data_IF_574149685449
#
_entry.id   IF_574149685449
#
_cell.length_a   1.000
_cell.length_b   1.000
_cell.length_c   1.000
_cell.angle_alpha   90.00
_cell.angle_beta   90.00
_cell.angle_gamma   90.00
#
_symmetry.space_group_name_H-M   'P 1'
#
loop_
_entity.id
_entity.type
_entity.pdbx_description
1 polymer ?
#
# COMPACT_ATOMS: atom_id res chain seq x y z
N UNK A 1 50.15 1.46 -25.97
CA UNK A 1 49.06 1.88 -25.42
C UNK A 1 48.01 0.86 -26.18
N UNK A 2 47.46 0.23 -25.15
CA UNK A 2 46.43 -1.17 -25.44
C UNK A 2 45.30 -0.23 -25.32
N UNK A 3 44.45 -0.40 -26.25
CA UNK A 3 42.84 0.48 -26.15
C UNK A 3 42.14 -1.13 -25.32
N UNK A 4 41.60 -0.70 -24.21
CA UNK A 4 40.87 -1.88 -23.60
C UNK A 4 39.09 -1.53 -24.43
N UNK A 5 38.88 -1.94 -25.35
CA UNK A 5 38.07 -2.48 -25.50
C UNK A 5 36.54 -2.82 -24.65
N UNK A 6 36.25 -2.17 -24.10
CA UNK A 6 35.12 -2.01 -23.01
C UNK A 6 33.99 -2.94 -23.67
N UNK A 7 33.49 -4.54 -24.39
CA UNK A 7 32.64 -4.77 -24.90
C UNK A 7 31.38 -4.56 -23.69
N UNK A 8 30.51 -3.55 -23.57
CA UNK A 8 29.63 -3.58 -22.89
C UNK A 8 28.71 -4.55 -23.39
N UNK A 9 28.59 -5.58 -22.65
CA UNK A 9 27.79 -7.42 -22.68
C UNK A 9 26.53 -5.92 -22.73
N UNK A 10 25.49 -6.06 -24.28
CA UNK A 10 24.31 -5.90 -24.09
C UNK A 10 23.45 -7.04 -23.55
N UNK A 11 22.41 -6.00 -22.68
CA UNK A 11 21.79 -6.78 -21.52
C UNK A 11 21.17 -7.78 -22.34
N UNK A 12 20.67 -9.08 -21.73
CA UNK A 12 19.81 -10.08 -22.49
C UNK A 12 18.52 -9.49 -22.52
N UNK A 13 18.39 -9.73 -24.04
CA UNK A 13 16.36 -9.17 -24.62
C UNK A 13 15.60 -10.23 -23.54
N UNK A 14 14.91 -9.61 -22.59
CA UNK A 14 13.20 -9.85 -22.16
C UNK A 14 12.94 -11.27 -22.84
N UNK A 15 12.81 -12.54 -22.45
CA UNK A 15 12.52 -13.64 -22.87
C UNK A 15 10.84 -14.23 -22.47
N UNK A 16 10.81 -15.31 -23.11
CA UNK A 16 9.18 -15.65 -22.84
C UNK A 16 8.38 -15.03 -22.32
N UNK A 17 7.73 -13.91 -22.95
CA UNK A 17 6.78 -13.04 -22.43
C UNK A 17 5.33 -14.03 -22.61
N UNK A 18 4.82 -14.15 -21.57
CA UNK A 18 3.31 -14.86 -21.76
C UNK A 18 2.44 -13.68 -20.95
N UNK A 19 1.39 -13.89 -21.33
CA UNK A 19 0.02 -13.41 -21.24
C UNK A 19 -1.42 -14.21 -20.49
N UNK A 20 -1.58 -14.41 -19.64
CA UNK A 20 -2.35 -15.38 -19.12
C UNK A 20 -3.71 -14.74 -18.32
N UNK A 21 -5.28 -14.87 -18.34
CA UNK A 21 -6.25 -14.39 -18.48
C UNK A 21 -6.90 -14.71 -17.14
N UNK A 22 -7.12 -13.33 -15.78
CA UNK A 22 -8.02 -14.55 -14.68
C UNK A 22 -8.40 -14.10 -14.36
N UNK A 23 -9.56 -14.03 -13.61
CA UNK A 23 -10.81 -13.23 -13.15
C UNK A 23 -10.69 -11.85 -13.12
N UNK A 24 -10.62 -11.10 -14.42
CA UNK A 24 -10.87 -9.94 -15.19
C UNK A 24 -9.30 -9.38 -15.02
N UNK A 25 -8.42 -9.78 -14.74
CA UNK A 25 -6.87 -9.31 -14.98
C UNK A 25 -6.33 -10.43 -15.88
N UNK A 26 -5.33 -9.28 -16.55
CA UNK A 26 -4.21 -10.42 -17.11
C UNK A 26 -3.00 -10.08 -16.30
N UNK A 27 -2.15 -11.33 -16.43
CA UNK A 27 -1.40 -11.42 -15.54
C UNK A 27 -0.17 -11.95 -16.75
N UNK A 28 0.98 -10.65 -16.69
CA UNK A 28 2.39 -10.80 -18.11
C UNK A 28 3.55 -11.25 -17.01
N UNK A 29 3.97 -12.92 -17.81
CA UNK A 29 5.56 -12.64 -16.99
C UNK A 29 5.79 -13.27 -17.96
N UNK A 30 7.75 -12.70 -17.98
CA UNK A 30 8.82 -12.72 -18.94
C UNK A 30 9.56 -13.67 -17.60
N UNK A 31 11.09 -13.84 -18.43
CA UNK A 31 11.89 -14.16 -17.96
C UNK A 31 12.85 -13.02 -18.16
N UNK A 32 13.55 -12.64 -17.28
CA UNK A 32 13.84 -10.98 -17.60
C UNK A 32 15.36 -11.45 -17.89
N UNK A 33 16.11 -10.31 -17.89
CA UNK A 33 17.31 -9.64 -17.99
C UNK A 33 17.14 -8.42 -16.99
N UNK A 34 18.51 -7.93 -16.83
CA UNK A 34 18.68 -7.14 -15.34
C UNK A 34 17.94 -5.17 -16.27
N UNK A 35 17.03 -5.67 -16.96
CA UNK A 35 16.59 -4.24 -17.76
C UNK A 35 15.13 -3.89 -16.86
N UNK A 36 14.90 -2.81 -16.80
CA UNK A 36 13.52 -1.75 -16.72
C UNK A 36 12.76 -1.38 -17.71
N UNK A 37 11.59 -2.06 -17.58
CA UNK A 37 10.43 -2.04 -18.97
C UNK A 37 9.51 -1.69 -18.62
N UNK A 38 9.01 -0.95 -19.92
CA UNK A 38 7.87 0.06 -19.77
C UNK A 38 6.73 -1.29 -20.67
N UNK A 39 5.46 -0.93 -20.23
CA UNK A 39 4.67 -1.73 -20.57
C UNK A 39 2.93 -1.35 -21.60
N UNK A 40 3.48 -2.06 -22.80
CA UNK A 40 2.07 -1.48 -23.63
C UNK A 40 1.11 -2.07 -23.91
N UNK A 41 -0.14 -1.33 -24.28
CA UNK A 41 -1.35 -2.12 -24.63
C UNK A 41 -1.99 -1.76 -25.90
N UNK A 42 -3.00 -2.08 -26.60
CA UNK A 42 -3.41 -2.18 -27.38
C UNK A 42 -4.33 -2.80 -28.13
N UNK A 43 -5.68 -2.43 -28.82
CA UNK A 43 -6.38 -3.42 -29.30
C UNK A 43 -6.36 -4.23 -30.51
N UNK A 44 -4.97 -4.13 -31.59
CA UNK A 44 -4.66 -4.28 -32.24
C UNK A 44 -3.26 -4.87 -32.19
N UNK A 45 -2.14 -5.75 -33.10
CA UNK A 45 -1.03 -5.97 -32.79
C UNK A 45 -0.12 -4.70 -32.88
N UNK A 46 0.84 -4.62 -31.98
CA UNK A 46 1.39 -3.35 -31.61
C UNK A 46 2.68 -3.52 -32.34
N UNK A 47 2.85 -2.89 -33.92
CA UNK A 47 3.28 -1.85 -34.69
C UNK A 47 4.62 -0.85 -34.66
N UNK A 48 3.48 -0.04 -34.00
CA UNK A 48 4.13 1.10 -33.45
C UNK A 48 3.39 1.83 -32.21
N UNK A 49 4.19 2.19 -31.31
CA UNK A 49 4.23 2.28 -30.18
C UNK A 49 3.09 3.77 -29.97
N UNK A 50 3.05 4.60 -30.78
CA UNK A 50 2.35 6.08 -30.68
C UNK A 50 0.65 5.34 -30.74
N UNK A 51 0.23 4.66 -31.31
CA UNK A 51 -1.14 3.70 -31.28
C UNK A 51 -1.26 2.94 -29.90
N UNK A 52 -0.13 2.81 -28.90
CA UNK A 52 -0.33 2.00 -27.96
C UNK A 52 -0.33 2.89 -26.58
N UNK A 53 -0.96 2.41 -25.63
CA UNK A 53 -1.06 3.19 -24.82
C UNK A 53 -0.64 2.91 -23.42
N UNK A 54 0.80 3.34 -22.90
CA UNK A 54 1.59 2.68 -22.06
C UNK A 54 0.65 2.54 -20.95
N UNK A 55 0.62 1.21 -20.02
CA UNK A 55 0.26 1.34 -18.79
C UNK A 55 1.27 0.45 -18.11
N UNK A 56 2.01 -0.03 -18.09
CA UNK A 56 3.66 0.06 -16.63
C UNK A 56 4.36 1.10 -17.53
N UNK A 57 5.09 1.74 -16.33
CA UNK A 57 5.78 2.93 -16.53
C UNK A 57 7.05 2.65 -15.39
N UNK A 58 8.60 2.17 -16.36
CA UNK A 58 9.66 1.79 -15.40
C UNK A 58 9.53 0.97 -14.17
N UNK A 59 9.04 -0.01 -14.62
CA UNK A 59 9.12 -1.68 -14.11
C UNK A 59 10.88 -1.81 -13.60
N UNK A 60 11.00 -2.01 -12.43
CA UNK A 60 12.12 -2.43 -11.75
C UNK A 60 12.22 -3.70 -12.18
N UNK A 61 13.74 -4.31 -12.72
CA UNK A 61 14.18 -5.95 -12.63
C UNK A 61 13.42 -6.88 -11.73
N UNK A 62 13.60 -8.26 -11.77
CA UNK A 62 12.33 -8.69 -10.40
C UNK A 62 11.59 -8.52 -9.96
N UNK A 63 10.33 -7.98 -11.26
CA UNK A 63 8.93 -7.56 -10.39
C UNK A 63 7.98 -8.80 -10.30
N UNK A 64 8.65 -9.82 -10.38
CA UNK A 64 7.90 -10.79 -9.72
C UNK A 64 7.91 -11.23 -8.31
N UNK A 65 9.64 -10.46 -7.91
CA UNK A 65 10.05 -11.03 -6.72
C UNK A 65 8.67 -10.85 -5.79
N UNK A 66 8.28 -11.47 -4.31
CA UNK A 66 8.40 -11.04 -3.03
C UNK A 66 8.69 -10.11 -2.55
N UNK A 67 9.06 -9.51 -2.92
CA UNK A 67 10.29 -8.55 -1.88
C UNK A 67 9.74 -7.80 -0.41
N UNK A 68 8.08 -8.75 -0.32
CA UNK A 68 7.31 -8.53 1.26
C UNK A 68 8.27 -9.45 2.30
N UNK A 69 8.57 -10.78 1.65
CA UNK A 69 9.16 -11.85 2.11
C UNK A 69 10.51 -11.97 1.85
N UNK A 70 10.92 -11.08 1.69
CA UNK A 70 12.76 -10.31 1.11
C UNK A 70 12.94 -9.77 2.25
N UNK A 71 13.73 -10.76 3.17
CA UNK A 71 14.32 -10.03 4.68
C UNK A 71 15.52 -8.96 3.91
N UNK A 72 16.14 -9.15 3.08
CA UNK A 72 17.17 -8.14 2.45
C UNK A 72 16.31 -6.91 1.81
N UNK A 73 15.49 -6.58 1.45
CA UNK A 73 14.68 -5.42 1.33
C UNK A 73 14.37 -4.50 2.31
N UNK A 74 14.31 -5.36 3.68
CA UNK A 74 13.93 -4.34 4.72
C UNK A 74 15.28 -4.22 6.23
N UNK A 75 16.30 -5.52 5.89
CA UNK A 75 17.13 -5.09 7.15
C UNK A 75 18.45 -5.44 6.66
N UNK A 76 19.04 -4.47 7.34
CA UNK A 76 20.49 -4.24 6.30
C UNK A 76 21.60 -5.16 7.63
N UNK A 77 22.23 -6.56 7.14
CA UNK A 77 22.89 -7.33 7.88
C UNK A 77 22.95 -8.38 8.45
N UNK A 78 21.45 -9.07 8.17
CA UNK A 78 20.76 -10.12 8.65
C UNK A 78 21.21 -11.16 7.88
N UNK A 79 21.13 -12.93 7.91
CA UNK A 79 21.76 -13.60 6.86
C UNK A 79 20.00 -13.80 6.31
N UNK A 80 19.78 -13.79 4.88
CA UNK A 80 18.77 -13.49 4.29
C UNK A 80 18.49 -14.62 3.55
N UNK A 81 16.97 -15.46 3.65
CA UNK A 81 16.41 -16.62 2.98
C UNK A 81 16.92 -16.07 1.32
N UNK A 82 16.34 -17.16 1.15
CA UNK A 82 16.45 -17.03 -1.34
C UNK A 82 15.41 -16.23 -1.36
N UNK A 83 15.35 -15.67 -2.33
CA UNK A 83 14.33 -14.71 -2.53
C UNK A 83 13.37 -15.57 -3.27
N UNK A 84 12.11 -15.20 -3.12
CA UNK A 84 11.12 -15.81 -3.43
C UNK A 84 10.28 -15.30 -4.45
N UNK A 85 9.64 -15.70 -5.57
CA UNK A 85 8.48 -14.94 -6.33
C UNK A 85 7.01 -14.95 -5.77
N UNK A 86 5.95 -13.88 -6.30
CA UNK A 86 4.58 -14.52 -6.10
C UNK A 86 4.43 -15.38 -6.69
N UNK A 87 2.97 -15.99 -5.95
CA UNK A 87 2.09 -17.04 -6.85
C UNK A 87 1.04 -16.10 -7.34
N UNK A 88 0.48 -16.66 -8.60
CA UNK A 88 -0.34 -15.95 -9.41
C UNK A 88 -1.43 -16.58 -10.11
N UNK A 89 -2.04 -17.89 -9.04
CA UNK A 89 -2.74 -18.80 -8.97
C UNK A 89 -2.64 -19.15 -7.13
N UNK A 90 -4.22 -19.74 -6.62
CA UNK A 90 -3.93 -20.00 -5.43
C UNK A 90 -3.85 -21.58 -5.68
N UNK A 91 -2.82 -21.99 -4.70
CA UNK A 91 -2.20 -23.31 -5.13
C UNK A 91 -1.24 -23.74 -6.02
N UNK A 92 -1.00 -22.22 -6.78
CA UNK A 92 0.25 -22.70 -8.28
C UNK A 92 1.42 -22.86 -7.28
N UNK A 93 2.57 -23.18 -8.40
CA UNK A 93 3.86 -22.40 -8.03
C UNK A 93 4.37 -21.10 -8.07
N UNK A 94 5.19 -20.84 -7.59
CA UNK A 94 5.81 -19.61 -7.25
C UNK A 94 6.43 -19.24 -8.86
N UNK A 95 6.15 -18.03 -9.04
CA UNK A 95 7.48 -17.38 -10.33
C UNK A 95 8.88 -17.36 -9.99
N UNK A 96 9.58 -17.78 -10.73
CA UNK A 96 10.97 -17.47 -10.36
C UNK A 96 11.05 -15.98 -10.07
N UNK A 97 11.81 -15.67 -9.17
CA UNK A 97 12.22 -14.06 -8.37
C UNK A 97 12.18 -13.29 -9.54
N UNK A 98 13.60 -14.18 -10.14
CA UNK A 98 14.17 -13.37 -11.17
C UNK A 98 13.97 -12.45 -12.39
N UNK A 99 12.53 -13.38 -12.63
CA UNK A 99 11.61 -12.87 -13.69
C UNK A 99 10.70 -11.71 -13.43
N UNK A 100 10.04 -11.20 -14.27
CA UNK A 100 9.02 -10.05 -14.61
C UNK A 100 7.19 -10.26 -14.40
N UNK A 101 7.22 -9.23 -13.81
CA UNK A 101 5.36 -9.50 -13.30
C UNK A 101 4.80 -8.32 -13.54
N UNK A 102 3.85 -8.36 -14.33
CA UNK A 102 3.13 -6.76 -14.53
C UNK A 102 1.30 -7.59 -14.45
N UNK A 103 0.16 -6.99 -14.12
CA UNK A 103 -1.11 -7.03 -14.06
C UNK A 103 -1.84 -6.07 -14.56
N UNK A 104 -2.38 -6.46 -15.41
CA UNK A 104 -3.62 -5.44 -15.93
C UNK A 104 -4.65 -5.44 -15.86
N UNK A 105 -5.69 -5.07 -15.22
CA UNK A 105 -7.45 -5.05 -15.14
C UNK A 105 -7.92 -4.62 -16.11
N UNK A 106 -8.49 -5.98 -16.42
CA UNK A 106 -9.22 -5.58 -18.13
C UNK A 106 -10.76 -5.38 -17.38
N UNK A 107 -11.08 -4.16 -18.56
CA UNK A 107 -12.13 -2.98 -18.73
C UNK A 107 -13.23 -3.37 -19.33
N UNK A 108 -12.74 -4.13 -20.60
CA UNK A 108 -13.39 -4.32 -21.76
C UNK A 108 -13.18 -5.85 -22.52
N UNK A 109 -13.93 -6.36 -22.80
CA UNK A 109 -13.68 -7.66 -22.89
C UNK A 109 -13.06 -7.65 -24.49
N UNK A 110 -12.15 -8.44 -24.94
CA UNK A 110 -11.84 -8.50 -26.26
C UNK A 110 -10.09 -8.97 -26.60
N UNK A 111 -9.64 -9.11 -27.36
CA UNK A 111 -8.47 -9.41 -27.73
C UNK A 111 -7.30 -8.25 -27.50
N UNK A 112 -6.51 -8.56 -26.41
CA UNK A 112 -5.55 -7.65 -26.08
C UNK A 112 -4.40 -7.60 -26.39
N UNK A 113 -3.71 -6.70 -26.78
CA UNK A 113 -1.91 -6.88 -27.41
C UNK A 113 -1.42 -6.42 -26.38
N UNK A 114 -0.29 -6.81 -25.89
CA UNK A 114 0.51 -6.28 -24.80
C UNK A 114 2.11 -6.06 -25.64
N UNK A 115 2.95 -5.01 -25.30
CA UNK A 115 4.40 -5.40 -25.65
C UNK A 115 5.09 -4.42 -24.55
N UNK A 116 6.39 -5.43 -23.99
CA UNK A 116 7.26 -4.82 -23.90
C UNK A 116 8.17 -4.00 -24.00
N UNK A 117 9.06 -2.73 -24.16
CA UNK A 117 9.70 -1.89 -24.36
C UNK A 117 11.04 -1.98 -23.22
N UNK A 118 12.45 -1.74 -23.79
CA UNK A 118 12.94 -1.18 -22.91
C UNK A 118 12.96 0.31 -22.22
N UNK A 119 13.02 0.98 -21.14
CA UNK A 119 12.31 2.29 -20.86
C UNK A 119 13.80 3.33 -20.57
N UNK A 120 14.81 2.62 -21.58
CA UNK A 120 15.70 3.89 -22.01
C UNK A 120 16.22 4.36 -23.29
N UNK A 121 15.66 2.87 -24.38
CA UNK A 121 15.00 3.47 -25.92
C UNK A 121 14.29 3.46 -26.42
N UNK A 122 13.43 3.04 -25.28
CA UNK A 122 11.53 3.15 -26.21
C UNK A 122 11.58 1.58 -26.93
N UNK A 123 13.19 0.82 -27.43
CA UNK A 123 12.51 -0.29 -28.62
C UNK A 123 11.58 -1.49 -27.97
N UNK A 124 10.53 -1.66 -28.55
CA UNK A 124 10.03 -3.01 -28.35
C UNK A 124 10.81 -4.16 -27.83
N UNK A 125 11.26 -5.38 -27.48
CA UNK A 125 12.16 -6.01 -26.76
C UNK A 125 10.67 -7.24 -27.01
N UNK A 126 9.80 -7.31 -26.41
CA UNK A 126 8.86 -8.83 -26.37
C UNK A 126 7.42 -7.89 -27.06
N UNK A 127 6.48 -8.79 -27.45
CA UNK A 127 5.24 -8.96 -27.48
C UNK A 127 4.40 -9.88 -27.94
N UNK A 128 3.04 -9.79 -27.10
CA UNK A 128 2.14 -10.95 -26.93
C UNK A 128 0.78 -10.86 -26.76
N UNK A 129 -0.23 -11.66 -26.99
CA UNK A 129 -1.81 -11.25 -26.84
C UNK A 129 -2.38 -12.37 -26.18
N UNK A 130 -3.56 -11.61 -25.64
CA UNK A 130 -4.59 -12.79 -25.00
C UNK A 130 -6.09 -12.20 -25.01
N UNK A 131 -7.13 -13.11 -25.38
CA UNK A 131 -8.75 -12.59 -25.22
C UNK A 131 -8.89 -13.15 -24.11
N UNK A 132 -9.69 -11.58 -23.11
CA UNK A 132 -9.54 -11.21 -21.97
C UNK A 132 -11.04 -10.52 -21.58
N UNK A 133 -11.85 -10.84 -20.50
CA UNK A 133 -12.92 -10.13 -20.61
C UNK A 133 -12.75 -9.64 -18.88
N UNK A 134 -13.35 -8.26 -18.15
CA UNK A 134 -13.78 -7.87 -17.16
C UNK A 134 -14.10 -8.86 -16.27
N UNK A 135 -13.95 -9.15 -14.90
CA UNK A 135 -14.18 -10.11 -14.02
C UNK A 135 -14.11 -9.56 -12.53
N UNK A 136 -14.52 -10.45 -11.73
CA UNK A 136 -14.44 -10.17 -10.28
C UNK A 136 -12.73 -10.55 -9.90
N UNK A 137 -12.45 -9.67 -9.93
CA UNK A 137 -10.67 -8.99 -9.22
C UNK A 137 -10.89 -9.96 -7.67
N UNK A 138 -10.21 -10.87 -7.25
CA UNK A 138 -9.77 -11.37 -5.77
C UNK A 138 -8.49 -11.58 -5.96
N UNK A 139 -8.40 -11.50 -4.36
CA UNK A 139 -6.50 -11.74 -3.67
C UNK A 139 -6.33 -13.55 -4.00
N UNK A 140 -5.27 -13.44 -4.22
CA UNK A 140 -4.33 -14.80 -4.59
C UNK A 140 -3.45 -14.87 -3.06
N UNK A 141 -3.84 -16.47 -2.82
CA UNK A 141 -3.65 -17.11 -1.56
C UNK A 141 -2.01 -17.08 -1.89
N UNK A 142 -1.33 -16.60 -1.05
CA UNK A 142 0.21 -17.08 -0.76
C UNK A 142 0.52 -18.07 -0.18
N UNK A 143 0.32 -18.68 0.48
CA UNK A 143 0.21 -20.23 1.38
C UNK A 143 0.17 -21.39 0.59
N UNK A 144 1.06 -22.16 1.14
CA UNK A 144 0.96 -23.82 0.49
C UNK A 144 -0.53 -24.38 1.54
N UNK A 145 -1.02 -24.88 0.30
CA UNK A 145 -2.55 -25.54 0.60
C UNK A 145 -3.90 -24.09 0.42
N UNK A 146 -5.10 -24.41 0.32
CA UNK A 146 -6.36 -23.44 0.03
C UNK A 146 -5.92 -22.44 0.57
N UNK A 147 -6.60 -20.94 -0.03
CA UNK A 147 -7.04 -20.27 1.31
C UNK A 147 -8.22 -21.03 2.05
N UNK A 148 -8.49 -20.10 3.16
CA UNK A 148 -9.66 -20.56 4.26
C UNK A 148 -11.18 -20.60 3.25
N UNK A 149 -12.15 -21.55 3.90
CA UNK A 149 -13.40 -21.55 2.77
C UNK A 149 -14.28 -20.22 3.08
N UNK A 150 -15.06 -20.03 2.12
CA UNK A 150 -15.67 -18.53 1.94
C UNK A 150 -16.92 -18.97 3.49
N UNK A 151 -17.02 -18.27 4.70
CA UNK A 151 -18.06 -17.82 5.42
C UNK A 151 -17.51 -18.27 6.54
N UNK A 152 -16.02 -18.51 6.64
CA UNK A 152 -15.43 -19.74 7.91
C UNK A 152 -15.70 -18.26 8.92
N UNK A 153 -15.76 -17.05 8.80
CA UNK A 153 -15.73 -16.05 9.72
C UNK A 153 -17.35 -15.47 10.06
N UNK A 154 -18.20 -16.19 10.03
CA UNK A 154 -19.70 -16.07 9.53
C UNK A 154 -20.02 -15.55 11.08
N UNK A 155 -20.53 -14.57 11.68
CA UNK A 155 -21.06 -13.86 12.60
C UNK A 155 -19.91 -13.89 13.82
N UNK A 156 -18.82 -13.62 13.43
CA UNK A 156 -17.51 -13.62 14.22
C UNK A 156 -17.28 -11.77 14.16
N UNK A 157 -16.35 -11.16 15.02
CA UNK A 157 -16.41 -10.08 15.05
C UNK A 157 -14.86 -9.73 14.08
N UNK A 158 -14.85 -8.03 13.96
CA UNK A 158 -13.79 -8.37 13.20
C UNK A 158 -12.89 -7.27 13.61
N UNK A 159 -11.66 -7.24 13.49
CA UNK A 159 -10.76 -6.60 14.06
C UNK A 159 -9.84 -6.03 12.77
N UNK A 160 -9.75 -4.64 12.16
CA UNK A 160 -8.81 -3.92 11.43
C UNK A 160 -7.65 -3.81 12.31
N UNK A 161 -6.55 -4.31 12.24
CA UNK A 161 -5.38 -4.28 13.27
C UNK A 161 -4.14 -3.63 12.37
N UNK A 162 -4.39 -2.83 12.73
CA UNK A 162 -3.17 -1.33 11.97
C UNK A 162 -2.03 -1.45 12.53
N UNK A 163 -0.74 -1.87 12.04
CA UNK A 163 0.52 -2.74 12.66
C UNK A 163 1.54 -0.55 12.22
N UNK A 164 2.36 -1.07 13.61
CA UNK A 164 3.13 0.18 13.67
C UNK A 164 3.96 0.61 12.48
N UNK A 165 4.62 -0.35 12.81
CA UNK A 165 5.71 -0.40 11.21
C UNK A 165 5.27 -0.33 10.23
N UNK A 166 3.64 -0.55 9.55
CA UNK A 166 3.36 -0.58 8.14
C UNK A 166 3.69 -1.82 7.75
N UNK A 167 3.87 -2.80 9.07
CA UNK A 167 4.93 -3.40 8.81
C UNK A 167 4.89 -4.34 7.40
N UNK A 168 5.56 -4.76 6.60
CA UNK A 168 5.82 -6.09 6.51
C UNK A 168 5.44 -7.31 7.59
N UNK A 169 3.92 -7.62 7.39
CA UNK A 169 3.31 -8.85 8.34
C UNK A 169 4.01 -9.83 7.64
N UNK A 170 5.20 -10.43 8.32
CA UNK A 170 5.50 -11.46 7.68
C UNK A 170 4.54 -12.75 7.63
N UNK A 171 4.09 -13.25 6.90
CA UNK A 171 3.45 -14.05 6.24
C UNK A 171 1.90 -13.33 5.86
N UNK A 172 2.01 -12.61 5.22
CA UNK A 172 0.87 -12.18 4.35
C UNK A 172 0.34 -12.79 3.78
N UNK A 173 -1.06 -13.59 4.06
CA UNK A 173 -1.34 -14.81 2.85
C UNK A 173 -2.19 -14.07 2.02
N UNK A 174 -2.73 -13.18 1.40
CA UNK A 174 -2.89 -12.37 0.42
C UNK A 174 -2.26 -11.79 -0.70
N UNK A 175 -2.20 -11.96 -2.00
CA UNK A 175 -2.06 -11.11 -3.07
C UNK A 175 -2.58 -10.25 -3.77
N UNK A 176 -2.77 -9.30 -4.00
CA UNK A 176 -3.75 -8.11 -4.61
C UNK A 176 -3.06 -7.38 -5.61
N UNK A 177 -3.59 -7.18 -6.51
CA UNK A 177 -3.88 -6.50 -7.72
C UNK A 177 -4.67 -5.06 -8.11
N UNK A 178 -4.83 -4.68 -8.39
CA UNK A 178 -5.83 -3.65 -8.53
C UNK A 178 -5.42 -2.81 -9.68
N UNK A 179 -6.13 -1.77 -9.94
CA UNK A 179 -6.30 -0.27 -10.61
C UNK A 179 -6.88 0.72 -9.90
N UNK A 180 -6.55 2.00 -10.23
CA UNK A 180 -7.02 3.33 -10.28
C UNK A 180 -8.38 2.94 -9.63
N UNK A 181 -9.58 2.36 -10.00
CA UNK A 181 -10.66 2.23 -9.88
C UNK A 181 -11.15 1.69 -8.52
N UNK A 182 -9.78 1.08 -8.27
CA UNK A 182 -10.14 0.17 -6.91
C UNK A 182 -9.23 0.95 -5.79
N UNK A 183 -8.45 2.22 -6.14
CA UNK A 183 -7.58 3.36 -5.09
C UNK A 183 -6.21 2.50 -5.29
N UNK A 184 -5.68 2.19 -6.92
CA UNK A 184 -4.55 1.05 -6.92
C UNK A 184 -3.82 2.11 -8.41
N UNK A 185 -2.63 2.08 -7.87
CA UNK A 185 -1.77 2.45 -9.42
C UNK A 185 -1.44 0.77 -9.54
N UNK A 186 -2.02 0.44 -11.05
CA UNK A 186 -2.03 -0.85 -11.95
C UNK A 186 -0.52 -1.17 -12.37
N UNK A 187 -0.43 -2.50 -11.90
CA UNK A 187 0.96 -3.66 -11.90
C UNK A 187 1.36 -3.92 -10.55
N UNK A 188 0.90 -2.47 -9.92
CA UNK A 188 1.78 -2.63 -8.19
C UNK A 188 0.95 -3.80 -7.94
N UNK A 189 1.60 -4.61 -6.79
CA UNK A 189 0.86 -5.73 -6.13
C UNK A 189 1.47 -5.29 -4.52
N UNK A 190 0.35 -5.60 -3.67
CA UNK A 190 0.02 -5.40 -2.31
C UNK A 190 -0.62 -6.78 -1.52
N UNK A 191 0.06 -6.65 -0.57
CA UNK A 191 -0.17 -7.90 0.79
C UNK A 191 -0.93 -7.47 1.80
N UNK A 192 -1.99 -8.28 2.53
CA UNK A 192 -2.85 -7.73 3.40
C UNK A 192 -2.48 -9.63 4.12
N UNK A 193 -3.12 -9.76 5.61
CA UNK A 193 -3.67 -11.37 5.97
C UNK A 193 -4.79 -11.04 6.97
N UNK A 194 -5.68 -12.45 6.44
CA UNK A 194 -6.56 -11.99 7.12
C UNK A 194 -6.93 -14.10 7.84
N UNK A 195 -6.57 -13.81 9.33
CA UNK A 195 -7.14 -14.46 9.79
C UNK A 195 -8.43 -14.77 10.84
N UNK A 196 -8.35 -16.36 11.00
CA UNK A 196 -9.94 -16.69 11.81
C UNK A 196 -9.42 -17.14 13.32
N UNK A 197 -9.24 -16.51 14.25
CA UNK A 197 -8.66 -17.23 15.89
C UNK A 197 -9.67 -16.76 16.60
N UNK A 198 -9.35 -17.16 17.48
CA UNK A 198 -10.07 -16.46 19.31
C UNK A 198 -11.31 -16.28 19.11
N UNK A 199 -12.10 -16.88 17.82
CA UNK A 199 -13.91 -16.35 17.55
C UNK A 199 -13.55 -14.80 16.76
N UNK A 200 -12.40 -14.65 16.33
CA UNK A 200 -12.39 -13.43 15.58
C UNK A 200 -11.74 -12.86 14.40
N UNK A 201 -12.57 -12.48 13.26
CA UNK A 201 -11.36 -11.88 12.25
C UNK A 201 -10.76 -11.10 12.48
N UNK A 202 -9.48 -11.17 12.03
CA UNK A 202 -8.39 -10.21 11.98
C UNK A 202 -7.93 -10.22 11.16
N UNK A 203 -7.71 -8.74 10.39
CA UNK A 203 -7.68 -8.38 9.20
C UNK A 203 -6.47 -7.44 9.26
N UNK A 204 -5.26 -7.63 8.79
CA UNK A 204 -4.15 -6.86 8.72
C UNK A 204 -3.69 -6.43 7.19
N UNK A 205 -3.44 -5.15 6.78
CA UNK A 205 -2.79 -4.77 5.62
C UNK A 205 -1.89 -4.28 6.04
N UNK A 206 -0.98 -4.06 4.68
CA UNK A 206 0.29 -3.22 5.10
C UNK A 206 0.37 -1.90 4.46
N UNK A 207 0.85 -1.01 5.09
CA UNK A 207 0.84 0.35 4.73
C UNK A 207 2.04 0.82 3.76
N UNK A 208 2.95 0.10 3.61
CA UNK A 208 3.72 0.49 2.56
C UNK A 208 3.65 0.11 0.77
N UNK A 209 4.19 1.31 0.49
CA UNK A 209 4.56 0.84 -1.19
C UNK A 209 5.64 1.33 -1.67
N UNK A 210 5.90 -0.50 -2.89
CA UNK A 210 7.19 -0.63 -3.66
C UNK A 210 7.31 0.68 -4.56
N UNK A 211 8.64 1.54 -4.30
CA UNK A 211 9.09 2.39 -5.02
C UNK A 211 10.18 2.05 -5.91
N UNK A 212 10.65 0.76 -5.79
CA UNK A 212 12.18 0.60 -6.47
C UNK A 212 13.52 0.89 -5.40
N UNK A 213 14.32 0.54 -5.76
CA UNK A 213 15.67 0.74 -5.46
C UNK A 213 16.11 1.64 -5.46
N UNK A 214 17.44 2.11 -4.75
CA UNK A 214 17.25 2.74 -3.66
C UNK A 214 16.84 4.06 -3.79
N UNK A 215 16.01 4.80 -2.79
CA UNK A 215 15.16 5.99 -3.00
C UNK A 215 15.97 6.50 -1.12
N UNK A 216 17.43 6.10 -1.37
CA UNK A 216 18.22 6.82 0.24
C UNK A 216 17.90 8.40 0.62
N UNK A 217 16.99 9.30 -0.05
CA UNK A 217 16.75 10.86 0.22
C UNK A 217 15.16 10.67 0.56
N UNK A 218 14.30 9.04 0.93
CA UNK A 218 13.66 9.29 1.43
C UNK A 218 13.20 9.24 3.51
N UNK A 219 14.83 9.23 3.43
CA UNK A 219 14.35 9.08 4.82
C UNK A 219 14.35 7.53 5.94
N UNK A 220 14.05 6.77 4.63
CA UNK A 220 14.16 5.42 5.32
C UNK A 220 15.47 4.60 4.85
N UNK A 221 16.33 4.63 5.61
CA UNK A 221 17.35 4.49 5.35
C UNK A 221 17.41 2.85 4.56
N UNK A 222 17.79 2.83 3.58
CA UNK A 222 17.90 2.23 2.22
C UNK A 222 16.70 1.08 1.80
N UNK A 223 15.51 1.56 2.34
CA UNK A 223 13.90 0.23 2.33
C UNK A 223 13.79 0.86 0.64
N UNK A 224 13.41 0.15 -0.25
CA UNK A 224 12.82 0.23 -1.65
C UNK A 224 11.05 0.53 -1.20
N UNK A 225 10.88 0.78 -0.13
CA UNK A 225 9.05 0.72 0.09
C UNK A 225 9.09 2.04 1.11
N UNK A 226 8.05 3.19 1.20
CA UNK A 226 7.66 3.61 2.03
C UNK A 226 6.47 3.48 2.88
N UNK A 227 6.15 4.35 3.63
CA UNK A 227 5.06 4.69 4.49
C UNK A 227 4.14 5.52 3.56
N UNK A 228 2.76 5.44 3.88
CA UNK A 228 1.78 5.82 3.10
C UNK A 228 0.71 6.83 4.07
N UNK A 229 1.00 6.38 5.75
CA UNK A 229 0.34 7.02 6.57
C UNK A 229 -0.91 6.66 6.50
N UNK A 230 -1.39 5.47 5.61
CA UNK A 230 -2.62 4.63 5.65
C UNK A 230 -3.62 5.46 5.44
N UNK A 231 -3.20 6.80 4.38
CA UNK A 231 -3.99 7.54 3.78
C UNK A 231 -3.83 6.93 1.87
N UNK A 232 -2.32 7.54 1.85
CA UNK A 232 -2.00 7.52 0.06
C UNK A 232 -0.45 7.83 -0.06
N UNK A 233 -0.32 8.07 -1.27
CA UNK A 233 0.75 8.36 -1.92
C UNK A 233 0.62 9.97 -3.13
N UNK A 234 1.85 10.42 -3.52
CA UNK A 234 1.41 11.13 -4.36
C UNK A 234 1.56 10.60 -5.55
N UNK A 235 0.89 11.39 -6.68
CA UNK A 235 0.88 10.60 -7.98
C UNK A 235 1.86 10.35 -8.72
N UNK A 236 3.23 11.23 -8.16
CA UNK A 236 4.68 11.14 -8.51
C UNK A 236 5.12 10.74 -8.05
N UNK A 237 5.15 9.53 -7.27
CA UNK A 237 5.89 9.24 -6.62
C UNK A 237 7.32 8.46 -6.78
N UNK A 238 6.95 8.22 -7.74
CA UNK A 238 8.43 7.08 -8.44
C UNK A 238 8.93 8.43 -9.29
N UNK A 239 8.83 9.53 -9.52
CA UNK A 239 9.44 10.76 -9.48
C UNK A 239 9.36 12.19 -9.11
N UNK A 240 10.47 11.93 -7.97
CA UNK A 240 10.76 12.69 -7.08
C UNK A 240 10.57 13.95 -7.45
N UNK A 241 11.52 14.51 -8.58
CA UNK A 241 11.23 15.78 -9.20
C UNK A 241 10.00 16.58 -9.63
N UNK A 242 9.22 15.23 -9.70
CA UNK A 242 7.59 15.88 -10.31
C UNK A 242 6.53 15.78 -9.39
N UNK A 243 7.00 15.86 -7.81
CA UNK A 243 6.20 15.50 -6.56
C UNK A 243 5.87 16.74 -6.94
N UNK A 244 5.95 18.21 -6.70
CA UNK A 244 5.71 19.65 -6.23
C UNK A 244 4.26 19.72 -7.15
N UNK A 245 4.36 19.39 -8.26
CA UNK A 245 3.00 18.77 -9.22
C UNK A 245 2.09 18.23 -9.01
N UNK A 246 2.45 16.75 -8.29
CA UNK A 246 1.64 15.69 -7.98
C UNK A 246 0.61 16.28 -7.24
N UNK A 247 -0.36 15.05 -6.96
CA UNK A 247 -1.53 15.06 -6.18
C UNK A 247 -1.51 13.81 -5.43
N UNK A 248 -1.61 14.09 -3.81
CA UNK A 248 -1.78 13.00 -2.77
C UNK A 248 -2.96 12.35 -2.69
N UNK A 249 -3.02 10.96 -3.46
CA UNK A 249 -4.14 10.74 -3.81
C UNK A 249 -4.20 9.67 -2.84
N UNK A 250 -5.48 9.15 -2.23
CA UNK A 250 -5.87 8.48 -0.86
C UNK A 250 -6.17 6.90 -1.21
N UNK A 251 -4.39 6.58 -2.07
CA UNK A 251 -4.74 4.96 -2.21
C UNK A 251 -4.77 4.00 -1.41
N UNK A 252 -4.11 4.06 -0.40
CA UNK A 252 -4.05 3.21 1.09
C UNK A 252 -5.54 3.21 1.05
N UNK A 253 -6.19 4.54 1.72
CA UNK A 253 -7.63 4.23 2.15
C UNK A 253 -8.77 3.28 1.58
N UNK A 254 -8.45 3.96 -0.30
CA UNK A 254 -9.43 3.20 -1.05
C UNK A 254 -9.36 1.53 -0.91
N UNK A 255 -7.99 1.12 -1.03
CA UNK A 255 -7.59 -0.04 -0.75
C UNK A 255 -7.50 -0.94 0.07
N UNK A 256 -7.81 -0.23 1.72
CA UNK A 256 -8.21 -1.09 2.71
C UNK A 256 -9.93 -0.81 2.87
N UNK A 257 -10.73 0.19 1.90
CA UNK A 257 -12.00 0.12 1.74
C UNK A 257 -12.01 -1.13 1.03
N UNK A 258 -11.52 -1.76 0.06
CA UNK A 258 -11.53 -2.65 -0.99
C UNK A 258 -11.34 -3.78 -0.06
N UNK A 259 -10.47 -3.82 0.61
CA UNK A 259 -10.16 -5.29 1.22
C UNK A 259 -11.40 -5.74 2.12
N UNK A 260 -11.43 -4.64 2.85
CA UNK A 260 -12.77 -5.08 4.23
C UNK A 260 -13.77 -5.35 3.32
N UNK A 261 -14.75 -4.62 2.02
CA UNK A 261 -15.54 -4.92 1.54
C UNK A 261 -15.73 -6.19 0.73
N UNK A 262 -14.28 -6.64 0.52
CA UNK A 262 -13.87 -8.24 -0.12
C UNK A 262 -14.50 -9.03 1.27
N UNK A 263 -13.16 -8.60 2.82
CA UNK A 263 -13.35 -9.40 3.86
C UNK A 263 -15.46 -9.71 4.52
N UNK A 264 -16.11 -9.31 4.10
CA UNK A 264 -17.29 -8.72 4.28
C UNK A 264 -18.42 -9.46 3.60
N UNK A 265 -17.99 -9.83 2.21
CA UNK A 265 -18.38 -10.81 1.65
C UNK A 265 -17.79 -12.75 1.64
N UNK A 266 -16.47 -12.31 1.91
CA UNK A 266 -15.95 -14.12 1.36
C UNK A 266 -15.79 -14.38 2.63
N UNK A 267 -15.49 -13.46 3.99
CA UNK A 267 -15.13 -14.20 5.64
C UNK A 267 -16.97 -13.97 5.87
N UNK A 268 -17.62 -12.71 5.78
CA UNK A 268 -18.98 -12.98 6.22
C UNK A 268 -18.80 -12.23 7.95
N UNK A 269 -18.15 -11.78 8.55
CA UNK A 269 -17.89 -11.40 10.00
C UNK A 269 -19.48 -10.67 9.95
N UNK A 270 -19.55 -10.21 11.53
CA UNK A 270 -21.10 -9.61 11.75
C UNK A 270 -20.77 -8.12 11.70
N UNK A 271 -21.49 -7.49 10.71
CA UNK A 271 -21.70 -6.11 10.40
C UNK A 271 -21.47 -5.57 11.43
N UNK A 272 -22.22 -5.16 12.28
CA UNK A 272 -22.24 -4.45 13.50
C UNK A 272 -21.29 -4.95 14.75
N UNK A 273 -19.91 -5.57 14.57
CA UNK A 273 -19.20 -6.41 15.37
C UNK A 273 -17.61 -5.47 14.89
N UNK A 274 -17.36 -4.96 14.00
CA UNK A 274 -16.36 -4.16 13.55
C UNK A 274 -15.72 -3.23 14.17
N UNK A 275 -14.27 -3.37 14.49
CA UNK A 275 -13.52 -2.46 15.00
C UNK A 275 -11.87 -2.30 14.49
N UNK A 276 -11.67 -1.10 14.83
CA UNK A 276 -10.20 -0.74 14.24
C UNK A 276 -9.12 -0.09 15.58
N UNK A 277 -7.85 -0.90 15.41
CA UNK A 277 -6.89 -0.82 16.07
C UNK A 277 -5.47 -0.41 15.37
N UNK A 278 -4.85 0.32 16.63
CA UNK A 278 -3.38 0.05 16.00
C UNK A 278 -2.66 1.47 17.10
N UNK A 279 -1.51 0.91 17.04
CA UNK A 279 -0.12 1.92 17.90
C UNK A 279 0.88 2.75 17.02
N UNK A 280 1.47 3.45 17.28
CA UNK A 280 2.17 4.50 16.43
C UNK A 280 1.45 4.88 15.78
N UNK A 281 2.31 4.67 14.16
CA UNK A 281 1.59 5.06 12.83
C UNK A 281 0.25 4.17 12.84
N UNK A 282 0.38 2.66 13.41
CA UNK A 282 -1.19 2.08 13.30
C UNK A 282 -2.48 2.92 14.11
N UNK A 283 -2.03 3.52 14.76
CA UNK A 283 -2.50 4.65 15.73
C UNK A 283 -2.76 5.68 14.84
N UNK A 284 -1.96 6.44 14.25
CA UNK A 284 -2.24 7.03 13.05
C UNK A 284 -3.31 7.15 12.01
N UNK A 285 -3.47 6.03 11.46
CA UNK A 285 -4.12 5.22 10.41
C UNK A 285 -5.36 4.96 11.53
N UNK A 286 -5.45 4.26 12.08
CA UNK A 286 -7.04 4.37 13.35
C UNK A 286 -7.50 5.84 13.76
N UNK A 287 -7.11 6.34 13.63
CA UNK A 287 -7.51 8.20 13.41
C UNK A 287 -8.18 8.18 12.31
N UNK A 288 -6.93 8.25 11.45
CA UNK A 288 -6.98 9.21 10.01
C UNK A 288 -8.12 9.14 8.98
N UNK A 289 -8.03 6.96 9.05
CA UNK A 289 -8.88 6.15 8.68
C UNK A 289 -10.15 5.19 9.37
N UNK A 290 -9.92 4.82 10.33
CA UNK A 290 -10.81 3.80 11.24
C UNK A 290 -11.99 4.42 11.96
N UNK A 291 -11.73 5.75 12.27
CA UNK A 291 -12.55 6.77 13.20
C UNK A 291 -12.99 7.68 12.26
N UNK A 292 -12.57 8.02 11.03
CA UNK A 292 -13.33 8.59 10.04
C UNK A 292 -14.06 8.46 9.08
N UNK A 293 -14.02 6.58 9.51
CA UNK A 293 -15.22 6.01 8.48
C UNK A 293 -16.59 5.66 9.34
N UNK A 294 -16.97 6.04 10.00
CA UNK A 294 -18.09 5.79 11.31
C UNK A 294 -18.76 4.81 10.58
N UNK A 295 -19.68 4.67 9.59
CA UNK A 295 -20.18 3.61 8.88
C UNK A 295 -19.91 2.22 8.92
N UNK A 296 -18.25 2.03 9.37
CA UNK A 296 -17.47 0.88 9.04
C UNK A 296 -17.45 0.21 10.55
N UNK A 297 -17.31 0.94 11.58
CA UNK A 297 -16.49 0.45 12.52
C UNK A 297 -17.51 1.36 13.78
N UNK A 298 -17.43 0.32 14.82
CA UNK A 298 -18.62 0.74 16.14
C UNK A 298 -17.28 1.02 17.24
N UNK A 299 -16.07 0.87 16.96
CA UNK A 299 -15.03 1.30 18.59
C UNK A 299 -13.76 1.26 17.90
N UNK A 300 -12.75 2.23 18.00
CA UNK A 300 -11.77 1.89 17.46
C UNK A 300 -10.86 2.46 18.85
N UNK A 301 -9.52 1.76 18.79
CA UNK A 301 -8.45 2.20 19.45
C UNK A 301 -6.89 2.34 18.93
N UNK A 302 -6.73 3.68 19.50
CA UNK A 302 -5.52 3.89 19.23
C UNK A 302 -4.75 4.38 19.69
N UNK A 303 -3.30 3.78 19.92
CA UNK A 303 -2.36 4.08 21.06
C UNK A 303 -1.61 4.91 20.11
N UNK A 304 -1.22 6.02 21.15
CA UNK A 304 0.26 7.53 20.83
C UNK A 304 -0.10 7.19 18.66
N UNK A 305 -1.67 8.04 18.54
CA UNK A 305 -1.42 8.20 17.45
C UNK A 305 -1.37 9.93 17.05
N UNK A 306 -0.90 10.24 15.66
CA UNK A 306 -0.79 11.76 15.47
C UNK A 306 -2.42 12.06 14.49
N UNK A 307 -2.96 13.22 15.74
CA UNK A 307 -4.11 13.48 15.65
C UNK A 307 -4.47 14.85 14.74
N UNK A 308 -3.17 15.35 14.23
CA UNK A 308 -3.25 16.52 13.43
C UNK A 308 -1.60 16.46 12.62
N UNK A 309 -1.33 16.87 11.63
CA UNK A 309 -0.07 17.29 11.17
C UNK A 309 0.01 18.63 10.97
N UNK A 310 -0.70 19.59 11.39
CA UNK A 310 -0.48 20.80 11.39
C UNK A 310 0.59 21.29 12.15
N UNK A 311 0.65 20.26 13.20
CA UNK A 311 1.74 20.65 14.43
C UNK A 311 3.18 20.34 13.95
N UNK A 312 3.96 21.38 13.66
CA UNK A 312 5.91 21.07 13.15
C UNK A 312 6.54 21.37 13.91
N UNK A 313 6.16 21.11 15.26
CA UNK A 313 6.91 21.47 16.50
C UNK A 313 8.17 20.59 16.29
N UNK A 314 8.67 20.50 17.83
CA UNK A 314 9.56 19.75 18.48
C UNK A 314 9.69 18.25 18.54
N UNK A 315 10.26 17.47 17.63
CA UNK A 315 10.03 16.16 17.64
C UNK A 315 10.22 15.70 16.59
N UNK A 316 10.68 13.93 16.66
CA UNK A 316 11.44 12.97 15.45
C UNK A 316 9.94 13.22 14.36
N UNK A 317 8.81 13.07 14.80
CA UNK A 317 7.49 13.10 14.05
C UNK A 317 7.30 13.75 13.37
N UNK A 318 7.65 15.20 13.94
CA UNK A 318 8.03 16.49 12.82
C UNK A 318 8.27 16.07 11.25
N UNK A 319 9.62 15.80 11.35
CA UNK A 319 10.53 15.30 9.79
C UNK A 319 9.55 14.57 9.27
N UNK A 320 8.52 14.47 9.65
CA UNK A 320 8.29 13.11 9.11
C UNK A 320 6.83 13.94 8.73
N UNK A 321 7.59 14.92 7.48
CA UNK A 321 6.80 15.13 6.03
C UNK A 321 6.48 14.05 5.74
N UNK A 322 5.09 13.41 5.49
CA UNK A 322 5.69 12.06 4.37
C UNK A 322 6.16 12.57 3.37
N UNK A 323 7.06 11.68 3.41
CA UNK A 323 7.87 11.84 1.69
C UNK A 323 7.08 11.13 0.83
N UNK A 324 6.08 10.41 0.89
CA UNK A 324 4.92 9.87 0.26
C UNK A 324 4.08 11.09 -0.16
N UNK A 325 3.78 12.19 0.62
CA UNK A 325 2.91 13.14 -0.02
C UNK A 325 3.22 14.08 -0.70
N UNK A 326 4.71 14.22 0.06
CA UNK A 326 4.85 15.82 -0.41
C UNK A 326 6.27 15.54 -1.11
N UNK A 327 6.99 15.34 -0.77
CA UNK A 327 8.84 15.17 -1.17
C UNK A 327 9.37 16.27 -0.49
N UNK A 328 9.13 16.56 0.47
CA UNK A 328 9.52 17.73 1.99
C UNK A 328 9.57 19.18 0.98
N UNK A 329 8.32 18.93 -0.56
CA UNK A 329 9.00 20.21 -0.80
C UNK A 329 7.30 21.32 -0.70
N UNK A 330 6.09 21.03 -0.18
CA UNK A 330 5.49 21.98 -0.03
C UNK A 330 4.00 21.15 0.69
N UNK A 331 3.75 22.31 1.76
CA UNK A 331 2.01 22.35 2.42
C UNK A 331 1.18 22.00 2.24
N UNK A 332 1.04 23.01 0.85
CA UNK A 332 0.00 23.39 0.21
C UNK A 332 -0.87 22.35 -0.66
N UNK A 333 -0.43 21.49 -0.68
CA UNK A 333 -0.76 20.36 -2.46
C UNK A 333 -2.15 20.02 -1.74
N UNK A 334 -3.30 20.18 -2.48
CA UNK A 334 -4.87 19.35 -2.51
C UNK A 334 -4.41 18.02 -2.74
N UNK A 335 -5.11 17.20 -2.20
CA UNK A 335 -5.84 15.45 -2.10
C UNK A 335 -6.62 16.00 -3.93
N UNK A 336 -6.73 14.30 -4.13
CA UNK A 336 -7.42 14.10 -4.47
C UNK A 336 -8.78 14.18 -4.70
N UNK A 337 -9.54 14.63 -3.60
CA UNK A 337 -10.99 15.18 -3.17
C UNK A 337 -11.30 16.50 -3.30
N UNK A 338 -9.75 17.54 -3.29
CA UNK A 338 -9.82 18.53 -3.52
C UNK A 338 -9.78 19.07 -2.40
N UNK A 339 -9.48 18.55 -0.85
CA UNK A 339 -9.32 19.38 0.21
C UNK A 339 -7.59 19.46 0.45
N UNK A 340 -7.39 20.79 1.12
CA UNK A 340 -6.17 21.09 1.52
C UNK A 340 -5.42 19.50 2.32
N UNK A 341 -4.54 19.25 1.99
CA UNK A 341 -3.93 17.61 2.78
C UNK A 341 -3.57 17.71 4.40
N UNK A 342 -3.03 18.97 4.96
CA UNK A 342 -3.11 19.28 6.24
C UNK A 342 -4.35 19.08 6.92
N UNK A 343 -5.31 19.72 6.40
CA UNK A 343 -7.17 19.76 6.27
C UNK A 343 -7.45 18.53 6.72
N UNK A 344 -7.35 17.79 5.33
CA UNK A 344 -7.95 16.29 5.17
C UNK A 344 -7.09 15.24 6.68
N UNK A 345 -6.13 15.47 7.05
CA UNK A 345 -4.99 14.95 8.19
C UNK A 345 -4.96 14.97 9.63
N UNK A 346 -6.19 16.28 9.36
CA UNK A 346 -6.32 16.63 10.84
C UNK A 346 -7.77 16.39 11.36
N UNK A 347 -7.20 15.24 12.55
CA UNK A 347 -8.56 15.08 13.15
C UNK A 347 -9.28 15.98 14.10
N UNK A 348 -8.13 17.46 14.22
CA UNK A 348 -9.01 17.96 15.50
C UNK A 348 -10.45 18.98 14.23
N UNK A 349 -10.25 19.05 13.13
CA UNK A 349 -10.86 20.01 12.24
C UNK A 349 -11.98 18.82 11.56
N UNK A 350 -11.59 17.45 11.47
CA UNK A 350 -12.85 16.85 11.14
C UNK A 350 -13.76 16.17 12.32
N UNK A 351 -13.62 16.47 13.82
CA UNK A 351 -14.77 16.26 14.69
C UNK A 351 -15.02 17.72 14.75
N UNK A 352 -14.54 18.76 14.85
CA UNK A 352 -15.79 20.22 14.45
C UNK A 352 -16.76 20.63 13.18
N UNK A 353 -15.69 19.81 12.68
CA UNK A 353 -17.10 19.77 10.94
C UNK A 353 -17.94 18.36 10.70
N UNK A 354 -17.90 17.22 11.04
CA UNK A 354 -18.21 16.49 11.02
C UNK A 354 -19.66 16.73 11.52
N UNK A 355 -20.79 16.20 11.13
CA UNK A 355 -22.44 15.84 11.77
C UNK A 355 -22.69 14.24 11.90
N UNK A 356 -21.85 13.58 11.98
CA UNK A 356 -22.00 12.51 11.79
C UNK A 356 -21.78 11.82 13.32
N UNK A 357 -22.38 10.76 13.83
CA UNK A 357 -22.21 9.70 14.74
C UNK A 357 -21.00 9.19 14.73
N UNK A 358 -19.60 9.36 15.48
CA UNK A 358 -18.46 8.46 15.35
C UNK A 358 -19.10 7.15 16.14
N UNK A 359 -17.81 6.51 16.36
CA UNK A 359 -17.08 5.36 16.74
C UNK A 359 -16.66 5.65 17.81
N UNK A 360 -17.09 5.00 18.83
CA UNK A 360 -16.69 5.03 20.34
C UNK A 360 -15.05 5.20 20.33
N UNK A 361 -14.08 5.89 20.38
CA UNK A 361 -12.70 5.90 20.40
C UNK A 361 -11.54 5.71 21.81
N UNK A 362 -11.61 5.02 22.08
CA UNK A 362 -10.20 4.39 23.23
C UNK A 362 -8.83 5.25 22.54
N UNK A 363 -8.46 6.16 23.33
CA UNK A 363 -7.08 6.74 23.02
C UNK A 363 -5.75 7.17 24.36
N UNK A 364 -4.96 6.47 23.74
CA UNK A 364 -3.93 6.36 25.05
C UNK A 364 -2.87 7.40 24.20
N UNK A 365 -1.93 8.47 24.92
CA UNK A 365 -0.78 8.97 24.59
C UNK A 365 -0.35 9.49 25.66
N UNK A 366 1.06 9.50 25.86
CA UNK A 366 2.02 9.67 26.84
C UNK A 366 2.43 11.46 26.42
N UNK A 367 2.77 12.36 27.22
CA UNK A 367 2.87 13.50 27.36
C UNK A 367 4.31 13.91 27.30
N UNK A 368 5.14 12.73 27.47
CA UNK A 368 6.42 13.15 27.61
C UNK A 368 6.79 11.54 26.43
N UNK A 369 6.10 11.48 25.12
CA UNK A 369 6.54 10.67 23.96
C UNK A 369 7.58 11.59 23.18
N UNK A 370 9.02 10.68 23.04
CA UNK A 370 9.56 11.70 22.06
C UNK A 370 9.64 11.64 20.68
N UNK A 371 8.87 10.82 20.41
CA UNK A 371 8.15 10.58 19.23
C UNK A 371 7.39 10.80 18.25
N UNK A 372 6.00 11.32 19.04
CA UNK A 372 5.07 11.70 18.61
C UNK A 372 4.66 12.60 19.63
N UNK A 373 4.75 14.29 18.97
CA UNK A 373 4.36 15.23 20.14
C UNK A 373 2.88 15.56 20.77
N UNK A 374 3.07 15.55 22.05
CA UNK A 374 1.59 15.71 22.64
C UNK A 374 1.27 16.94 22.60
N UNK A 375 1.70 17.79 21.71
CA UNK A 375 1.02 19.31 21.60
C UNK A 375 -0.24 19.73 21.04
N UNK A 376 -0.61 18.74 20.07
CA UNK A 376 -1.39 18.57 18.81
C UNK A 376 -3.04 18.04 19.84
N UNK A 377 -3.05 17.23 21.12
CA UNK A 377 -3.36 16.58 21.97
C UNK A 377 -4.82 17.35 22.39
N UNK A 378 -4.31 18.29 23.46
CA UNK A 378 -5.32 19.59 24.01
C UNK A 378 -6.25 20.19 22.96
N UNK A 379 -6.18 20.35 21.63
CA UNK A 379 -6.57 21.35 20.84
C UNK A 379 -7.91 20.05 20.30
N UNK A 380 -7.42 18.74 20.25
CA UNK A 380 -7.84 17.67 20.09
C UNK A 380 -9.32 16.98 20.80
N UNK A 381 -9.08 17.05 22.41
CA UNK A 381 -9.60 16.61 23.35
C UNK A 381 -10.43 17.66 23.70
N UNK A 382 -10.33 19.61 23.00
CA UNK A 382 -11.55 20.33 23.31
C UNK A 382 -12.81 20.00 21.73
N UNK A 383 -12.10 19.67 20.78
CA UNK A 383 -12.92 19.28 19.56
C UNK A 383 -14.08 18.36 20.13
N UNK A 384 -13.41 17.36 20.78
CA UNK A 384 -14.09 16.55 21.13
C UNK A 384 -15.37 16.15 21.85
N UNK A 385 -14.72 17.33 23.20
CA UNK A 385 -15.62 17.73 24.31
C UNK A 385 -16.77 18.96 23.76
N UNK A 386 -16.46 19.53 22.57
CA UNK A 386 -17.40 20.49 22.35
C UNK A 386 -18.35 19.96 21.18
N UNK A 387 -18.17 18.87 20.55
CA UNK A 387 -18.79 17.60 19.83
C UNK A 387 -20.14 17.44 20.11
N UNK A 388 -21.32 18.39 19.39
CA UNK A 388 -22.89 17.24 20.12
C UNK A 388 -22.70 15.84 19.60
N UNK A 389 -23.09 14.75 20.25
CA UNK A 389 -23.48 13.72 20.61
C UNK A 389 -22.16 12.90 20.64
N UNK A 390 -20.75 13.22 20.69
CA UNK A 390 -19.74 12.45 20.86
C UNK A 390 -20.16 11.80 22.93
N UNK A 391 -20.00 10.43 22.51
CA UNK A 391 -19.68 10.01 23.51
C UNK A 391 -19.17 8.61 23.57
N UNK A 392 -17.77 9.71 23.79
CA UNK A 392 -16.53 8.54 23.74
C UNK A 392 -15.42 8.72 25.40
N UNK A 393 -15.33 7.53 25.62
CA UNK A 393 -14.71 7.57 26.75
C UNK A 393 -12.88 7.60 26.47
N UNK A 394 -12.17 9.13 26.77
CA UNK A 394 -11.03 8.79 26.66
C UNK A 394 -10.38 8.35 28.03
N UNK A 395 -9.22 7.31 27.85
CA UNK A 395 -8.33 6.38 28.43
C UNK A 395 -7.16 7.45 28.56
N UNK A 396 -6.92 8.52 29.31
CA UNK A 396 -5.72 8.98 29.83
C UNK A 396 -4.35 8.19 30.37
N UNK A 397 -3.39 7.62 30.03
CA UNK A 397 -2.38 7.37 30.59
C UNK A 397 -1.15 7.69 30.25
N UNK A 398 -0.17 7.95 31.13
CA UNK A 398 1.21 8.35 30.46
C UNK A 398 2.06 7.20 30.60
N UNK A 399 1.91 6.96 29.16
CA UNK A 399 2.82 5.90 28.39
C UNK A 399 4.12 6.09 28.34
N UNK A 400 5.10 5.99 28.48
CA UNK A 400 6.30 5.92 27.64
C UNK A 400 6.68 5.05 26.43
N UNK A 401 7.22 5.58 25.27
CA UNK A 401 7.88 4.73 24.43
C UNK A 401 9.46 4.29 25.70
N UNK A 402 9.92 3.51 26.12
CA UNK A 402 10.67 3.15 26.72
C UNK A 402 11.92 2.93 26.03
N UNK A 403 13.11 4.01 25.78
CA UNK A 403 14.22 3.05 25.14
C UNK A 403 14.54 1.89 25.40
N UNK A 404 13.64 0.91 25.27
CA UNK A 404 13.89 -0.54 25.26
C UNK A 404 14.56 -0.51 23.76
N UNK A 405 16.18 -0.81 23.51
CA UNK A 405 16.64 -0.86 22.14
C UNK A 405 15.33 -1.61 21.23
N UNK A 406 14.60 -1.33 20.49
CA UNK A 406 14.10 -1.83 19.52
C UNK A 406 14.52 -1.74 18.43
N UNK A 407 15.56 -2.29 17.96
CA UNK A 407 15.81 -2.00 16.22
C UNK A 407 14.83 -1.53 15.60
N UNK A 408 15.19 -0.48 14.63
CA UNK A 408 14.08 0.25 14.14
C UNK A 408 14.45 -0.30 12.54
#
# INVERSE_FOLDING_TARGET
MTILCLILAAAAPVSDLKATARDGQVFLTWKEAETTVDVYLASEPIADLTKATRIGHHLEPHSARDWWEDPASFKKGEPHGKPVGFRIQDGGERLDPSGGLFVHTVRKAGKLFFALTSAEDARVIASTSVVAAPGAIRPIWQRDGQPPAPGVGKGKPLWLSLHAKGGVVANSEYLLFGDETMGWREGLPFKFSVSVQNGEVVVRPTDRVWIGRPHNEAGDAGTPAIWTFWFGYNSNIFDRKLMASGTPVNYTERRNLWILDWVRRYYQPDPNRWYCSGSSMGGCGTVSFGWQHPELFAACHAHVPIVSYTYLGKGSATRLEPSCWTGHIAPDLKTSDGVPLLDRMNATKFVAETGNDLPFLFMIHGRQDGSIPWENNPSFYRALSAAPGLRGLLGQRDSFHERQGCPC
#
